data_IF_061353758102
#
_entry.id   IF_061353758102
#
_cell.length_a   1.000
_cell.length_b   1.000
_cell.length_c   1.000
_cell.angle_alpha   90.00
_cell.angle_beta   90.00
_cell.angle_gamma   90.00
#
_symmetry.space_group_name_H-M   'P 1'
#
loop_
_entity.id
_entity.type
_entity.pdbx_description
1 polymer ?
#
# COMPACT_ATOMS: atom_id res chain seq x y z
N UNK A 1 -1.79 26.11 3.13
CA UNK A 1 -0.75 24.77 2.71
C UNK A 1 -0.98 23.92 1.75
N UNK A 2 -0.50 24.14 0.62
CA UNK A 2 -1.59 23.38 -0.49
C UNK A 2 -0.34 21.98 -0.47
N UNK A 3 -1.62 20.79 -0.42
CA UNK A 3 -1.29 19.45 -0.73
C UNK A 3 -2.20 19.03 -1.84
N UNK A 4 -1.17 19.37 -2.89
CA UNK A 4 -1.89 18.84 -4.24
C UNK A 4 -2.30 17.27 -4.20
N UNK A 5 -3.34 16.62 -4.76
CA UNK A 5 -3.85 15.40 -4.63
C UNK A 5 -3.07 15.04 -6.29
N UNK A 6 -1.29 14.99 -5.86
CA UNK A 6 -0.98 14.53 -7.49
C UNK A 6 -0.72 13.24 -7.32
N UNK A 7 -1.14 12.11 -7.31
CA UNK A 7 -0.81 11.09 -7.05
C UNK A 7 0.72 10.33 -6.41
N UNK A 8 0.63 10.56 -5.23
CA UNK A 8 2.11 10.63 -4.86
C UNK A 8 2.46 9.26 -4.44
N UNK A 9 3.42 8.61 -5.28
CA UNK A 9 4.03 7.53 -5.26
C UNK A 9 4.38 7.11 -3.67
N UNK A 10 4.33 6.05 -2.90
CA UNK A 10 4.85 6.27 -1.28
C UNK A 10 5.51 4.74 -1.22
N UNK A 11 7.01 5.13 -0.96
CA UNK A 11 7.01 3.55 -0.33
C UNK A 11 6.46 3.18 -0.02
N UNK A 12 6.90 1.52 0.36
CA UNK A 12 6.03 0.50 1.39
C UNK A 12 6.33 0.96 3.18
N UNK A 13 7.07 1.82 2.77
CA UNK A 13 7.44 1.89 4.28
C UNK A 13 6.42 3.13 4.77
N UNK A 14 6.60 4.00 3.66
CA UNK A 14 5.56 5.27 4.27
C UNK A 14 4.28 4.40 3.97
N UNK A 15 3.76 4.17 3.31
CA UNK A 15 2.19 2.98 3.23
C UNK A 15 2.02 2.25 3.95
N UNK A 16 3.49 1.48 4.87
CA UNK A 16 2.70 0.81 6.37
C UNK A 16 2.87 2.10 7.72
N UNK A 17 4.02 2.79 7.50
CA UNK A 17 3.41 4.02 8.75
C UNK A 17 2.07 4.43 8.48
N UNK A 18 1.66 4.50 7.52
CA UNK A 18 0.70 5.40 6.98
C UNK A 18 -0.91 4.77 7.69
N UNK A 19 -1.86 5.99 8.48
CA UNK A 19 -3.27 5.06 9.16
C UNK A 19 -4.06 4.63 8.56
N UNK A 20 -3.64 4.52 6.88
CA UNK A 20 -4.86 4.37 6.29
C UNK A 20 -5.23 2.84 5.95
N UNK A 21 -4.01 1.75 6.25
CA UNK A 21 -4.31 0.42 6.66
C UNK A 21 -4.24 -0.07 7.61
N UNK A 22 -4.62 -0.86 8.12
CA UNK A 22 -4.32 -1.74 9.35
C UNK A 22 -3.72 -2.37 9.47
N UNK A 23 -3.27 -3.04 10.81
CA UNK A 23 -1.95 -3.61 10.82
C UNK A 23 -1.22 -4.87 10.70
N UNK A 24 -2.95 -5.79 9.81
CA UNK A 24 -3.01 -7.21 8.86
C UNK A 24 -2.26 -6.29 7.59
N UNK A 25 -2.65 -5.28 7.32
CA UNK A 25 -3.23 -4.92 5.82
C UNK A 25 -1.51 -4.00 5.65
N UNK A 26 -0.92 -3.47 6.56
CA UNK A 26 0.46 -3.04 6.58
C UNK A 26 1.75 -4.24 6.78
N UNK A 27 1.39 -5.18 7.26
CA UNK A 27 2.53 -6.68 7.24
C UNK A 27 2.03 -6.91 5.28
N UNK A 28 1.03 -7.41 5.35
CA UNK A 28 0.71 -7.91 3.61
C UNK A 28 1.30 -6.71 2.65
N UNK A 29 1.08 -5.63 3.42
CA UNK A 29 1.78 -4.70 1.89
C UNK A 29 3.01 -4.57 2.12
N UNK A 30 3.61 -4.88 3.13
CA UNK A 30 5.48 -5.02 3.49
C UNK A 30 5.65 -6.40 2.82
N UNK A 31 5.08 -7.15 2.65
CA UNK A 31 5.32 -8.82 2.34
C UNK A 31 5.37 -8.78 0.36
N UNK A 32 4.11 -7.72 -0.13
CA UNK A 32 4.00 -7.83 -1.54
C UNK A 32 4.41 -6.37 -2.02
N UNK A 33 5.05 -5.50 -1.59
CA UNK A 33 5.86 -4.51 -1.73
C UNK A 33 7.06 -4.73 -1.84
N UNK A 34 7.52 -4.61 -3.09
CA UNK A 34 9.03 -4.65 -3.52
C UNK A 34 9.75 -3.39 -2.40
N UNK A 35 11.11 -3.63 -2.06
CA UNK A 35 11.50 -2.54 -1.35
C UNK A 35 12.56 -1.85 -2.43
N UNK A 36 12.39 -0.31 -2.38
CA UNK A 36 13.16 0.49 -3.46
C UNK A 36 11.57 1.01 -4.51
N UNK A 37 10.70 0.21 -4.42
CA UNK A 37 9.85 0.87 -5.72
C UNK A 37 8.65 1.56 -4.75
N UNK A 38 8.49 2.63 -6.01
CA UNK A 38 7.65 3.43 -4.99
C UNK A 38 6.12 3.12 -5.48
N UNK A 39 4.76 3.17 -4.61
CA UNK A 39 3.14 2.80 -5.08
C UNK A 39 2.46 3.58 -4.64
N UNK A 40 1.27 3.52 -5.42
CA UNK A 40 0.27 4.86 -4.94
C UNK A 40 -0.63 4.30 -4.01
N UNK A 41 -1.20 4.90 -3.38
CA UNK A 41 -2.15 4.64 -1.98
C UNK A 41 -3.08 2.95 -2.70
N UNK A 42 -3.88 4.02 -4.07
CA UNK A 42 -4.64 3.06 -5.06
C UNK A 42 -3.94 1.85 -5.14
N UNK A 43 -2.73 1.66 -5.77
CA UNK A 43 -1.92 0.51 -6.30
C UNK A 43 -1.99 -0.46 -5.10
N UNK A 44 -1.49 -0.05 -3.86
CA UNK A 44 -1.27 -0.40 -2.83
C UNK A 44 -2.76 -1.33 -2.17
N UNK A 45 -3.56 -0.64 -2.04
CA UNK A 45 -4.71 -1.28 -2.02
C UNK A 45 -5.43 -1.79 -3.28
N UNK A 46 -5.17 -2.09 -4.48
CA UNK A 46 -5.72 -3.30 -5.48
C UNK A 46 -4.68 -4.29 -5.42
N UNK A 47 -3.26 -4.11 -4.98
CA UNK A 47 -2.21 -5.28 -5.02
C UNK A 47 -2.63 -6.16 -3.56
N UNK A 48 -2.92 -5.39 -2.62
CA UNK A 48 -3.29 -5.60 -1.31
C UNK A 48 -4.97 -6.56 -1.60
N UNK A 49 -5.84 -6.50 -2.29
CA UNK A 49 -6.87 -6.58 -2.52
C UNK A 49 -6.79 -8.00 -3.46
N UNK A 50 -5.94 -7.93 -4.39
CA UNK A 50 -5.77 -9.26 -5.24
C UNK A 50 -5.47 -9.91 -4.16
N UNK A 51 -4.48 -10.08 -2.96
CA UNK A 51 -3.23 -10.63 -2.82
C UNK A 51 -4.74 -11.48 -1.73
N UNK A 52 -5.26 -10.50 -0.72
CA UNK A 52 -6.72 -11.42 0.21
C UNK A 52 -7.68 -11.96 -0.39
N UNK A 53 -7.78 -11.62 -1.86
CA UNK A 53 -8.97 -12.37 -3.13
C UNK A 53 -8.49 -13.72 -3.36
N UNK A 54 -6.71 -13.53 -3.47
CA UNK A 54 -6.29 -15.43 -3.84
C UNK A 54 -6.02 -15.81 -2.57
N UNK A 55 -6.64 -15.39 -1.24
CA UNK A 55 -6.55 -16.77 -0.41
C UNK A 55 -8.08 -17.22 -0.08
N UNK A 56 -9.28 -16.69 -1.05
CA UNK A 56 -10.25 -16.99 -0.81
C UNK A 56 -10.86 -18.10 -1.53
N UNK A 57 -9.77 -18.66 -1.87
CA UNK A 57 -10.18 -20.09 -3.25
C UNK A 57 -9.44 -20.99 -2.58
#
# INVERSE_FOLDING_TARGET
>A
MSKKETAAAFSKHQLAQSNQFSNREKDVLSAILEEGKTYTVLQAKEQLKTYLKKEVI
#
